data_IF_207567653673
#
_entry.id   IF_207567653673
#
_cell.length_a   1.000
_cell.length_b   1.000
_cell.length_c   1.000
_cell.angle_alpha   90.00
_cell.angle_beta   90.00
_cell.angle_gamma   90.00
#
_symmetry.space_group_name_H-M   'P 1'
#
loop_
_entity.id
_entity.type
_entity.pdbx_description
1 polymer ?
#
# COMPACT_ATOMS: atom_id res chain seq x y z
N UNK A 1 3.55 26.98 -34.39
CA UNK A 1 2.65 27.52 -33.15
C UNK A 1 4.13 27.26 -32.28
N UNK A 2 5.03 28.51 -32.00
CA UNK A 2 6.54 28.55 -31.91
C UNK A 2 6.42 28.13 -30.12
N UNK A 3 7.78 27.32 -29.95
CA UNK A 3 8.20 26.98 -29.01
C UNK A 3 8.43 28.35 -27.78
N UNK A 4 8.05 28.54 -26.73
CA UNK A 4 8.70 29.79 -26.05
C UNK A 4 10.19 28.95 -25.38
N UNK A 5 11.33 30.23 -25.74
CA UNK A 5 12.69 29.87 -25.12
C UNK A 5 12.82 30.31 -24.01
N UNK A 6 13.57 28.50 -23.64
CA UNK A 6 14.05 28.17 -22.23
C UNK A 6 14.57 29.44 -21.99
N UNK A 7 14.05 30.25 -21.01
CA UNK A 7 14.68 30.75 -19.89
C UNK A 7 16.38 30.33 -19.19
N UNK A 8 17.31 31.46 -19.10
CA UNK A 8 18.68 31.05 -18.80
C UNK A 8 18.53 30.54 -17.18
N UNK A 9 19.11 29.19 -16.99
CA UNK A 9 18.92 28.47 -15.41
C UNK A 9 19.98 29.37 -14.94
N UNK A 10 19.72 29.71 -14.05
CA UNK A 10 20.67 30.52 -12.55
C UNK A 10 21.27 29.55 -12.09
N UNK A 11 22.91 29.40 -11.74
CA UNK A 11 23.90 28.38 -11.04
C UNK A 11 23.52 28.39 -9.82
N UNK A 12 22.65 28.28 -9.00
CA UNK A 12 22.01 27.46 -8.04
C UNK A 12 20.92 27.41 -8.06
N UNK A 13 19.38 27.55 -8.53
CA UNK A 13 18.21 27.21 -8.64
C UNK A 13 17.57 25.41 -8.92
N UNK A 14 17.32 24.60 -8.14
CA UNK A 14 16.80 23.54 -8.23
C UNK A 14 16.10 23.05 -9.51
N UNK A 15 16.86 22.24 -10.18
CA UNK A 15 15.84 21.78 -11.82
C UNK A 15 14.46 21.77 -11.55
N UNK A 16 13.77 22.02 -10.80
CA UNK A 16 12.37 21.42 -10.29
C UNK A 16 11.09 22.98 -11.55
N UNK A 17 10.39 21.89 -12.32
CA UNK A 17 9.59 23.23 -12.70
C UNK A 17 8.77 24.14 -11.62
N UNK A 18 8.58 25.30 -11.95
CA UNK A 18 7.73 26.19 -11.10
C UNK A 18 6.62 26.01 -10.42
N UNK A 19 5.79 24.90 -10.75
CA UNK A 19 4.83 24.42 -10.01
C UNK A 19 4.91 23.25 -9.59
N UNK A 20 5.84 22.63 -9.30
CA UNK A 20 6.36 21.59 -8.52
C UNK A 20 7.27 21.20 -7.71
N UNK A 21 6.94 21.21 -6.08
CA UNK A 21 7.49 20.91 -4.78
C UNK A 21 8.59 19.94 -4.83
N UNK A 22 9.76 20.03 -4.32
CA UNK A 22 10.71 18.38 -3.56
C UNK A 22 9.62 17.70 -3.01
N UNK A 23 8.93 16.62 -3.17
CA UNK A 23 8.33 15.73 -2.55
C UNK A 23 9.34 14.93 -1.83
N UNK A 24 9.36 15.28 -0.58
CA UNK A 24 10.33 14.42 0.45
C UNK A 24 9.78 12.96 0.14
N UNK A 25 10.23 11.85 -0.13
CA UNK A 25 9.29 11.09 -0.13
C UNK A 25 9.70 10.15 0.59
N UNK A 26 10.82 10.59 1.75
CA UNK A 26 11.16 10.01 3.05
C UNK A 26 10.25 10.30 3.92
N UNK A 27 9.75 11.08 3.85
CA UNK A 27 8.17 11.28 5.16
C UNK A 27 7.47 10.08 4.73
N UNK A 28 7.18 9.59 3.81
CA UNK A 28 5.74 8.96 3.37
C UNK A 28 5.48 7.98 2.87
N UNK A 29 6.82 7.69 3.21
CA UNK A 29 7.35 6.04 2.81
C UNK A 29 6.64 4.86 4.13
N UNK A 30 6.45 3.35 3.61
CA UNK A 30 6.04 2.54 4.39
C UNK A 30 7.26 2.39 5.01
N UNK A 31 7.42 2.01 6.54
CA UNK A 31 8.08 1.72 7.38
C UNK A 31 9.00 -0.32 6.78
N UNK A 32 10.14 -0.11 6.38
CA UNK A 32 10.79 -1.23 5.80
C UNK A 32 11.54 -1.92 6.96
N UNK A 33 11.78 -3.51 7.12
CA UNK A 33 12.98 -3.86 7.32
C UNK A 33 14.15 -3.84 6.22
N UNK A 34 15.20 -4.33 6.72
CA UNK A 34 16.61 -4.87 5.96
C UNK A 34 16.13 -5.64 4.98
N UNK A 35 16.53 -4.42 3.91
CA UNK A 35 16.03 -5.39 2.63
C UNK A 35 14.97 -4.53 1.71
N UNK A 36 14.34 -3.17 2.06
CA UNK A 36 13.43 -2.45 1.45
C UNK A 36 11.91 -3.32 1.80
N UNK A 37 11.97 -4.25 2.83
CA UNK A 37 10.40 -4.93 2.90
C UNK A 37 9.51 -4.32 3.79
N UNK A 38 8.51 -4.23 3.33
CA UNK A 38 7.30 -2.94 3.99
C UNK A 38 6.94 -3.85 5.38
N UNK A 39 6.71 -3.45 6.47
CA UNK A 39 6.53 -4.32 8.08
C UNK A 39 5.35 -5.22 8.01
N UNK A 40 4.46 -4.88 7.08
CA UNK A 40 2.91 -5.56 7.16
C UNK A 40 3.19 -6.73 6.03
N UNK A 41 3.99 -7.40 5.14
CA UNK A 41 3.97 -8.19 4.60
C UNK A 41 5.17 -9.08 4.97
N UNK A 42 6.45 -8.40 5.73
CA UNK A 42 7.09 -8.98 7.06
C UNK A 42 6.67 -10.18 8.08
N UNK A 43 5.31 -9.17 8.60
CA UNK A 43 4.65 -9.43 9.65
C UNK A 43 3.73 -10.67 9.21
N UNK A 44 3.52 -10.90 7.72
CA UNK A 44 2.91 -11.96 7.15
C UNK A 44 3.51 -13.08 6.63
N UNK A 45 4.86 -13.11 6.03
CA UNK A 45 5.36 -13.98 6.24
C UNK A 45 6.10 -14.86 7.20
N UNK A 46 6.33 -13.81 8.41
CA UNK A 46 6.53 -14.71 9.74
C UNK A 46 5.27 -15.47 10.42
N UNK A 47 3.87 -15.26 10.25
CA UNK A 47 3.12 -15.57 10.08
C UNK A 47 2.39 -16.73 9.87
N UNK A 48 3.20 -17.00 8.41
CA UNK A 48 2.90 -18.07 7.64
C UNK A 48 4.14 -19.09 7.60
N UNK A 49 5.26 -18.59 7.62
CA UNK A 49 5.98 -19.68 8.25
C UNK A 49 5.95 -20.22 9.25
N UNK A 50 5.33 -19.35 10.75
CA UNK A 50 5.01 -20.11 11.64
C UNK A 50 4.00 -21.07 11.99
N UNK A 51 2.69 -20.90 11.07
CA UNK A 51 1.56 -21.73 10.65
C UNK A 51 2.18 -22.96 9.92
N UNK A 52 3.16 -22.68 9.18
CA UNK A 52 3.59 -24.51 8.42
C UNK A 52 4.50 -24.86 8.90
N UNK A 53 5.10 -24.24 9.93
CA UNK A 53 5.91 -25.24 10.98
C UNK A 53 5.09 -25.92 11.62
N UNK A 54 4.12 -25.37 12.18
CA UNK A 54 3.19 -25.94 12.87
C UNK A 54 3.10 -27.41 12.87
N UNK A 55 2.58 -27.78 11.16
CA UNK A 55 2.40 -28.86 10.41
C UNK A 55 3.39 -29.91 9.87
N UNK A 56 4.17 -29.18 9.46
CA UNK A 56 5.49 -29.54 8.69
C UNK A 56 6.91 -29.88 9.65
N UNK A 57 6.66 -29.36 10.87
CA UNK A 57 7.97 -29.81 11.54
C UNK A 57 8.95 -28.87 11.50
N UNK A 58 10.26 -28.83 11.83
CA UNK A 58 11.41 -28.45 11.68
C UNK A 58 11.16 -28.33 9.71
N UNK A 59 11.13 -28.96 9.36
CA UNK A 59 11.19 -28.70 7.64
C UNK A 59 10.40 -27.28 7.39
N UNK A 60 9.05 -27.14 8.05
CA UNK A 60 8.79 -25.20 7.63
C UNK A 60 8.97 -25.06 8.09
N UNK A 61 10.26 -24.33 8.40
CA UNK A 61 11.16 -23.03 8.96
C UNK A 61 12.07 -22.95 7.76
N UNK A 62 11.87 -24.07 6.72
CA UNK A 62 12.61 -23.33 5.28
C UNK A 62 11.72 -22.43 4.58
N UNK A 63 10.79 -22.55 4.71
CA UNK A 63 9.73 -21.58 4.57
C UNK A 63 10.07 -19.75 4.13
N UNK A 64 10.76 -19.96 5.55
CA UNK A 64 11.05 -18.33 5.37
C UNK A 64 12.20 -17.75 4.20
N UNK A 65 13.25 -18.69 4.66
CA UNK A 65 14.70 -18.58 3.53
C UNK A 65 14.09 -18.31 2.61
N UNK A 66 13.03 -19.20 1.66
CA UNK A 66 12.93 -19.25 0.50
C UNK A 66 12.15 -17.89 0.07
N UNK A 67 11.08 -17.91 0.86
CA UNK A 67 10.11 -16.98 0.27
C UNK A 67 10.70 -15.33 0.74
N UNK A 68 11.36 -15.23 1.61
CA UNK A 68 11.92 -14.23 2.11
C UNK A 68 12.64 -13.15 0.66
N UNK A 69 13.43 -13.65 -0.11
CA UNK A 69 13.93 -13.07 -1.08
C UNK A 69 13.45 -12.88 -2.46
N UNK A 70 12.49 -13.60 -2.36
CA UNK A 70 11.30 -13.38 -3.34
C UNK A 70 10.18 -11.67 -2.93
N UNK A 71 10.37 -12.15 -1.67
CA UNK A 71 9.11 -11.02 -0.96
C UNK A 71 10.12 -9.69 -1.27
N UNK A 72 11.70 -9.66 -1.27
CA UNK A 72 12.62 -9.17 -1.22
C UNK A 72 12.66 -8.24 -2.62
N UNK A 73 12.74 -8.79 -3.44
CA UNK A 73 13.06 -8.58 -5.06
C UNK A 73 11.82 -7.45 -5.29
N UNK A 74 9.91 -8.44 -5.20
CA UNK A 74 9.26 -7.44 -5.09
C UNK A 74 9.32 -6.25 -4.40
N UNK A 75 9.56 -6.19 -3.77
CA UNK A 75 9.43 -5.01 -2.43
C UNK A 75 10.28 -4.05 -2.63
N UNK A 76 11.25 -4.11 -3.57
CA UNK A 76 12.34 -3.71 -4.12
C UNK A 76 12.02 -2.76 -5.46
N UNK A 77 11.39 -3.44 -6.56
CA UNK A 77 10.49 -2.53 -7.34
C UNK A 77 9.45 -1.80 -7.43
N UNK A 78 8.61 -2.10 -5.99
CA UNK A 78 7.51 -0.89 -5.65
C UNK A 78 6.88 -1.39 -4.00
N UNK A 79 6.99 -0.49 -3.35
CA UNK A 79 7.24 -0.55 -1.52
C UNK A 79 5.56 -0.68 -1.68
N UNK A 80 4.49 -0.54 -2.71
CA UNK A 80 3.28 -0.55 -2.20
C UNK A 80 2.68 -1.79 -3.32
N UNK A 81 3.15 -2.78 -3.27
CA UNK A 81 2.79 -3.84 -4.35
C UNK A 81 1.87 -4.58 -3.37
N UNK A 82 2.44 -4.78 -2.03
CA UNK A 82 1.45 -5.40 -1.10
C UNK A 82 0.29 -4.71 -0.34
N UNK A 83 0.55 -3.83 -0.43
CA UNK A 83 -1.11 -2.89 0.12
C UNK A 83 -1.69 -3.03 -1.34
N UNK A 84 -1.21 -2.90 -2.72
CA UNK A 84 -2.31 -3.22 -3.62
C UNK A 84 -2.79 -4.30 -3.91
N UNK A 85 -2.24 -5.55 -3.09
CA UNK A 85 -2.16 -7.11 -3.52
C UNK A 85 -3.34 -6.96 -2.29
N UNK A 86 -3.08 -6.25 -1.33
CA UNK A 86 -4.34 -6.37 -0.10
C UNK A 86 -5.63 -6.11 -0.80
N UNK A 87 -5.38 -5.03 -1.25
CA UNK A 87 -6.51 -3.92 -2.23
C UNK A 87 -7.44 -4.68 -2.92
N UNK A 88 -6.96 -5.34 -3.96
CA UNK A 88 -7.39 -6.40 -5.11
C UNK A 88 -8.05 -7.70 -4.06
N UNK A 89 -7.45 -7.51 -2.94
CA UNK A 89 -8.36 -9.15 -2.49
C UNK A 89 -9.65 -8.51 -1.72
N UNK A 90 -9.43 -7.31 -1.11
CA UNK A 90 -10.43 -6.88 -0.51
C UNK A 90 -11.68 -6.59 -1.54
N UNK A 91 -11.37 -6.03 -2.94
CA UNK A 91 -12.33 -5.10 -3.76
C UNK A 91 -13.05 -6.72 -4.22
N UNK A 92 -12.21 -7.76 -4.38
CA UNK A 92 -12.85 -8.72 -4.71
C UNK A 92 -13.47 -10.31 -3.95
N UNK A 93 -13.36 -9.90 -3.23
CA UNK A 93 -14.07 -11.17 -1.98
C UNK A 93 -14.87 -10.61 -0.77
N UNK A 94 -14.40 -9.47 -0.13
CA UNK A 94 -15.07 -8.58 0.31
C UNK A 94 -16.04 -7.81 0.78
N UNK A 95 -16.44 -7.32 -0.82
CA UNK A 95 -17.24 -6.58 -1.31
C UNK A 95 -18.44 -7.28 -1.69
N UNK A 96 -19.85 -6.80 -0.81
CA UNK A 96 -21.16 -8.58 -1.01
C UNK A 96 -21.70 -7.40 -1.85
N UNK A 97 -21.73 -6.57 -2.10
CA UNK A 97 -22.72 -5.45 -3.23
C UNK A 97 -22.31 -5.66 -4.40
N UNK A 98 -20.98 -6.44 -4.29
CA UNK A 98 -20.23 -6.19 -5.92
C UNK A 98 -20.97 -6.88 -7.07
N UNK A 99 -22.00 -7.94 -6.74
CA UNK A 99 -22.55 -9.34 -8.15
C UNK A 99 -23.70 -7.37 -8.85
N UNK A 100 -24.48 -6.63 -7.44
CA UNK A 100 -25.24 -5.74 -7.81
C UNK A 100 -24.78 -4.74 -8.98
N UNK A 101 -23.77 -4.32 -8.26
CA UNK A 101 -23.28 -3.21 -8.77
C UNK A 101 -22.07 -3.34 -10.20
N UNK A 102 -21.76 -4.56 -10.35
CA UNK A 102 -20.61 -4.96 -10.94
C UNK A 102 -19.12 -4.12 -10.94
N UNK A 103 -19.57 -3.19 -10.02
CA UNK A 103 -18.50 -2.35 -9.84
C UNK A 103 -17.65 -2.40 -8.05
N UNK A 104 -16.57 -1.66 -7.72
CA UNK A 104 -16.24 -2.21 -6.22
C UNK A 104 -15.31 -0.33 -6.07
N UNK A 105 -16.01 0.45 -5.25
CA UNK A 105 -15.04 1.77 -5.60
C UNK A 105 -14.53 1.76 -3.50
N UNK A 106 -13.20 2.14 -3.65
CA UNK A 106 -12.39 1.63 -2.37
C UNK A 106 -12.11 3.13 -2.04
N UNK A 107 -12.33 3.67 -0.41
CA UNK A 107 -11.75 4.74 -0.24
C UNK A 107 -10.82 4.18 1.16
N UNK A 108 -10.01 5.02 1.33
CA UNK A 108 -8.80 4.79 2.62
C UNK A 108 -9.09 5.50 3.43
N UNK A 109 -10.16 6.49 3.34
CA UNK A 109 -10.91 7.49 4.07
C UNK A 109 -11.86 7.04 5.29
N UNK A 110 -12.19 6.49 6.59
CA UNK A 110 -13.60 6.14 6.93
C UNK A 110 -14.64 7.24 6.87
N UNK A 111 -15.60 6.39 6.39
CA UNK A 111 -16.55 6.91 6.79
C UNK A 111 -16.88 8.21 7.53
N UNK A 112 -17.38 9.70 8.11
CA UNK A 112 -17.64 10.41 9.08
C UNK A 112 -19.18 9.96 9.46
N UNK A 113 -19.28 9.23 11.04
CA UNK A 113 -20.40 9.11 11.90
C UNK A 113 -21.23 9.41 11.52
N UNK A 114 -21.01 11.39 11.20
CA UNK A 114 -21.90 12.55 11.47
C UNK A 114 -22.96 12.56 10.26
N UNK A 115 -22.77 11.44 9.27
CA UNK A 115 -23.94 11.34 7.92
C UNK A 115 -25.02 11.59 8.43
N UNK A 116 -25.91 12.78 7.54
CA UNK A 116 -27.52 12.88 8.21
C UNK A 116 -28.07 11.76 8.06
N UNK A 117 -27.63 10.33 6.82
CA UNK A 117 -28.63 9.20 6.43
C UNK A 117 -28.39 8.83 7.89
N UNK A 118 -26.84 8.35 8.62
CA UNK A 118 -26.72 7.44 9.82
C UNK A 118 -28.13 8.40 11.30
N UNK A 119 -27.91 9.60 10.95
CA UNK A 119 -29.14 9.81 12.12
C UNK A 119 -29.96 9.30 12.03
N UNK A 120 -30.77 9.17 10.78
CA UNK A 120 -32.62 8.49 10.09
C UNK A 120 -32.40 6.76 10.97
N UNK A 121 -31.13 6.38 11.32
CA UNK A 121 -31.69 5.13 11.27
C UNK A 121 -31.37 4.82 13.13
N UNK A 122 -31.12 6.24 13.64
CA UNK A 122 -31.41 6.10 14.96
C UNK A 122 -30.10 5.27 15.61
N UNK A 123 -28.97 5.34 15.02
CA UNK A 123 -27.39 4.39 15.25
C UNK A 123 -26.73 6.00 16.14
N UNK A 124 -27.07 5.77 16.98
CA UNK A 124 -25.95 6.59 17.93
C UNK A 124 -24.88 6.92 17.64
N UNK A 125 -23.50 7.34 17.44
CA UNK A 125 -22.24 6.99 17.71
C UNK A 125 -22.10 6.56 18.76
N UNK A 126 -20.55 5.90 18.71
CA UNK A 126 -20.41 5.48 20.13
C UNK A 126 -19.09 6.46 20.34
#
# INVERSE_FOLDING_TARGET
MATPPIPPTEPGGSRIPPNRYPLFKGATRVATVKGGVPTRAFVGLVFLTVVVAMFIRIWGWLVFPVLYPIVAVISRNDDRAFWILELWWKTKFTAPNKAFWGAVSYTPTPYSSRRPWLRLNGRTPK
#
